data_IF_712364354200
#
_entry.id   IF_712364354200
#
_cell.length_a   1.000
_cell.length_b   1.000
_cell.length_c   1.000
_cell.angle_alpha   90.00
_cell.angle_beta   90.00
_cell.angle_gamma   90.00
#
_symmetry.space_group_name_H-M   'P 1'
#
loop_
_entity.id
_entity.type
_entity.pdbx_description
1 polymer ?
#
# COMPACT_ATOMS: atom_id res chain seq x y z
N UNK A 1 0.17 3.62 -9.63
CA UNK A 1 -0.58 2.87 -8.96
C UNK A 1 -1.80 3.40 -10.07
N UNK A 2 -2.59 2.37 -10.72
CA UNK A 2 -4.37 2.67 -11.18
C UNK A 2 -5.10 1.64 -10.67
N UNK A 3 -6.65 2.35 -10.99
CA UNK A 3 -7.94 1.46 -10.15
C UNK A 3 -8.56 1.71 -11.60
N UNK A 4 -9.07 0.14 -11.69
CA UNK A 4 -10.04 -0.08 -12.92
C UNK A 4 -11.54 -0.15 -11.44
N UNK A 5 -12.81 -0.57 -12.76
CA UNK A 5 -13.63 -0.67 -12.45
C UNK A 5 -13.52 -2.49 -12.80
N UNK A 6 -15.39 -3.11 -12.43
CA UNK A 6 -15.81 -4.93 -12.90
C UNK A 6 -15.53 -4.42 -14.24
N UNK A 7 -15.64 -3.68 -15.04
CA UNK A 7 -15.97 -3.66 -16.73
C UNK A 7 -14.51 -3.29 -16.69
N UNK A 8 -13.60 -2.93 -16.59
CA UNK A 8 -12.07 -2.69 -17.18
C UNK A 8 -12.35 -1.15 -17.27
N UNK A 9 -13.01 -0.35 -16.82
CA UNK A 9 -12.71 1.54 -16.89
C UNK A 9 -11.86 1.70 -16.20
N UNK A 10 -11.05 2.29 -16.68
CA UNK A 10 -9.95 3.64 -15.58
C UNK A 10 -10.66 4.07 -14.57
N UNK A 11 -10.95 4.53 -13.27
CA UNK A 11 -11.14 5.10 -12.65
C UNK A 11 -10.12 6.30 -12.28
N UNK A 12 -8.93 5.73 -12.68
CA UNK A 12 -7.80 6.39 -11.80
C UNK A 12 -6.81 6.42 -11.75
N UNK A 13 -5.55 7.52 -12.17
CA UNK A 13 -4.15 6.59 -12.08
C UNK A 13 -3.68 7.73 -11.24
N UNK A 14 -2.41 7.41 -10.24
CA UNK A 14 -1.85 7.73 -9.73
C UNK A 14 0.07 7.79 -9.53
N UNK A 15 0.22 8.80 -9.63
CA UNK A 15 2.16 7.90 -9.28
C UNK A 15 2.67 8.80 -8.07
N UNK A 16 3.33 7.39 -7.61
CA UNK A 16 3.71 7.56 -5.85
C UNK A 16 4.96 8.16 -6.40
N UNK A 17 6.04 8.64 -5.15
CA UNK A 17 7.13 8.76 -5.05
C UNK A 17 8.22 7.58 -5.00
N UNK A 18 7.60 6.44 -5.25
CA UNK A 18 8.57 5.20 -4.85
C UNK A 18 7.80 4.08 -5.56
N UNK A 19 8.46 3.13 -5.90
CA UNK A 19 7.95 2.09 -6.28
C UNK A 19 6.96 1.48 -5.41
N UNK A 20 5.78 0.47 -5.94
CA UNK A 20 5.19 0.06 -4.81
C UNK A 20 5.52 -1.41 -4.65
N UNK A 21 6.33 -2.04 -3.84
CA UNK A 21 6.51 -3.11 -3.34
C UNK A 21 5.07 -4.30 -3.22
N UNK A 22 4.75 -3.65 -2.37
CA UNK A 22 3.02 -4.35 -1.87
C UNK A 22 1.82 -3.96 -1.93
N UNK A 23 0.51 -4.32 -2.21
CA UNK A 23 -0.74 -4.24 -1.89
C UNK A 23 -1.67 -4.83 -0.89
N UNK A 24 -2.61 -4.36 -0.27
CA UNK A 24 -3.66 -4.89 0.39
C UNK A 24 -4.78 -4.33 -0.14
N UNK A 25 -5.78 -4.46 -0.18
CA UNK A 25 -7.84 -4.09 -0.35
C UNK A 25 -7.91 -3.50 1.26
N UNK A 26 -8.16 -2.09 1.35
CA UNK A 26 -8.82 -2.07 2.40
C UNK A 26 -10.49 -1.99 2.64
N UNK A 27 -11.04 -2.14 3.68
CA UNK A 27 -12.22 -2.31 4.52
C UNK A 27 -13.17 -1.12 3.65
N UNK A 28 -12.81 -0.35 3.11
CA UNK A 28 -13.79 0.67 2.81
C UNK A 28 -13.56 1.14 1.25
N UNK A 29 -13.01 0.21 0.25
CA UNK A 29 -13.01 -0.32 -1.16
C UNK A 29 -11.52 0.77 -1.57
N UNK A 30 -10.69 1.34 -0.74
CA UNK A 30 -9.48 1.63 -1.23
C UNK A 30 -8.32 0.63 -1.07
N UNK A 31 -6.92 1.02 -0.76
CA UNK A 31 -6.36 0.45 -0.65
C UNK A 31 -5.05 0.59 0.26
N UNK A 32 -4.29 0.04 1.03
CA UNK A 32 -3.08 -0.18 1.65
C UNK A 32 -1.63 -0.56 0.56
N UNK A 33 -1.11 0.95 0.18
CA UNK A 33 0.52 0.31 -0.56
C UNK A 33 1.77 0.69 0.36
N UNK A 34 2.76 -0.30 0.73
CA UNK A 34 3.81 0.10 1.00
C UNK A 34 4.89 0.15 -0.51
N UNK A 35 5.82 1.14 -0.25
CA UNK A 35 6.92 1.60 -1.03
C UNK A 35 7.94 1.02 -1.03
N UNK A 36 8.56 1.27 -1.54
CA UNK A 36 10.38 0.18 -1.36
C UNK A 36 11.19 1.31 -0.77
N UNK A 37 10.90 2.38 -0.17
CA UNK A 37 11.39 2.96 0.82
C UNK A 37 10.77 2.76 2.12
N UNK A 38 9.75 2.00 2.24
CA UNK A 38 9.40 1.51 3.38
C UNK A 38 7.88 2.54 3.92
N UNK A 39 7.83 3.51 3.03
CA UNK A 39 6.66 4.49 3.04
C UNK A 39 5.54 3.33 2.96
N UNK A 40 4.47 3.67 3.96
CA UNK A 40 3.28 3.07 3.68
C UNK A 40 2.08 4.54 3.88
N UNK A 41 1.31 4.13 2.23
CA UNK A 41 0.22 4.76 1.99
C UNK A 41 -0.75 4.44 1.79
N UNK A 42 -2.27 5.59 2.46
CA UNK A 42 -3.67 4.92 1.75
C UNK A 42 -3.97 5.27 0.50
N UNK A 43 -4.88 4.53 -0.15
CA UNK A 43 -5.48 5.51 -1.16
C UNK A 43 -6.84 4.94 -1.49
N UNK A 44 -7.60 6.17 -0.97
CA UNK A 44 -8.89 5.98 -1.37
C UNK A 44 -9.65 5.51 -2.67
N UNK A 45 -10.95 5.73 -2.70
CA UNK A 45 -11.73 5.22 -3.72
C UNK A 45 -11.32 6.01 -4.80
N UNK A 46 -10.75 7.25 -4.33
CA UNK A 46 -11.04 8.46 -5.48
C UNK A 46 -10.01 8.39 -5.87
N UNK A 47 -8.66 7.94 -4.95
CA UNK A 47 -7.70 8.06 -5.51
C UNK A 47 -6.15 9.13 -4.85
N UNK A 48 -7.30 9.38 -3.78
CA UNK A 48 -6.50 10.54 -2.56
C UNK A 48 -5.49 9.53 -2.07
N UNK A 49 -4.55 10.18 -1.72
CA UNK A 49 -2.82 9.43 -1.45
C UNK A 49 -2.66 10.11 0.04
N UNK A 50 -3.28 9.29 1.00
CA UNK A 50 -2.69 9.81 2.30
C UNK A 50 -1.25 8.97 3.26
N UNK A 51 -0.52 9.48 3.37
CA UNK A 51 0.89 8.91 4.08
C UNK A 51 0.12 8.88 5.21
N UNK A 52 0.76 7.52 5.79
CA UNK A 52 0.06 6.50 7.10
C UNK A 52 1.29 6.20 8.04
N UNK A 53 2.66 5.95 7.15
CA UNK A 53 3.73 6.01 7.92
C UNK A 53 4.90 6.02 6.83
N UNK A 54 5.90 7.09 7.60
CA UNK A 54 6.52 7.96 6.89
C UNK A 54 7.94 6.65 6.93
N UNK A 55 8.36 5.96 5.54
CA UNK A 55 9.74 5.00 5.78
C UNK A 55 10.75 6.12 5.84
N UNK A 56 12.33 5.51 6.02
CA UNK A 56 13.35 5.75 6.09
C UNK A 56 14.29 4.99 4.62
N UNK A 57 15.16 5.83 4.49
CA UNK A 57 16.29 5.45 3.44
C UNK A 57 16.90 4.03 3.65
N UNK A 58 16.54 3.17 4.99
CA UNK A 58 17.58 2.22 5.36
C UNK A 58 16.12 0.77 5.49
N UNK A 59 14.95 1.81 5.38
CA UNK A 59 13.76 0.40 5.62
C UNK A 59 13.09 0.44 4.60
N UNK A 60 13.68 -0.57 3.85
CA UNK A 60 13.45 -1.49 2.76
C UNK A 60 12.27 -2.39 2.76
N UNK A 61 11.07 -1.86 2.53
CA UNK A 61 10.14 -3.15 2.38
C UNK A 61 9.91 -4.29 1.20
N UNK A 62 10.40 -5.51 2.14
CA UNK A 62 10.81 -6.76 1.17
C UNK A 62 9.73 -7.13 0.71
N UNK A 63 8.78 -7.25 1.60
CA UNK A 63 7.41 -8.41 1.49
C UNK A 63 6.13 -7.85 1.83
N UNK A 64 5.44 -8.03 1.41
CA UNK A 64 3.74 -7.74 1.79
C UNK A 64 2.56 -8.89 1.47
N UNK A 65 1.41 -9.04 2.96
CA UNK A 65 0.47 -9.65 2.75
C UNK A 65 -0.52 -9.15 3.26
N UNK A 66 -1.90 -9.09 2.66
CA UNK A 66 -2.66 -8.67 2.79
C UNK A 66 -3.62 -9.67 3.99
N UNK A 67 -4.02 -9.14 4.79
CA UNK A 67 -4.80 -10.79 5.62
C UNK A 67 -6.15 -10.07 5.43
N UNK A 68 -7.41 -11.51 5.35
CA UNK A 68 -8.22 -11.59 5.30
C UNK A 68 -9.34 -12.12 6.31
N UNK A 69 -10.12 -11.84 7.10
CA UNK A 69 -11.09 -10.42 6.87
C UNK A 69 -10.33 -9.05 6.94
N UNK A 70 -8.67 -9.87 7.57
CA UNK A 70 -8.02 -8.04 8.44
C UNK A 70 -7.64 -7.19 7.51
N UNK A 71 -8.51 -6.25 6.56
CA UNK A 71 -8.28 -5.04 6.30
C UNK A 71 -6.64 -4.55 6.49
N UNK A 72 -5.83 -5.20 6.32
CA UNK A 72 -4.59 -4.61 6.73
C UNK A 72 -3.23 -4.88 5.80
N UNK A 73 -2.02 -4.68 5.89
CA UNK A 73 -0.59 -5.06 5.20
C UNK A 73 -0.22 -5.57 6.20
N UNK A 74 0.77 -6.29 6.39
CA UNK A 74 2.23 -6.98 6.66
C UNK A 74 2.84 -6.56 6.29
N UNK A 75 4.16 -5.94 6.70
CA UNK A 75 4.92 -5.53 5.78
C UNK A 75 6.55 -6.13 6.94
N UNK A 76 6.88 -6.93 5.90
CA UNK A 76 8.69 -7.01 6.10
C UNK A 76 9.70 -6.57 5.81
N UNK A 77 10.15 -6.39 6.80
CA UNK A 77 11.58 -5.30 6.65
C UNK A 77 12.98 -6.08 6.31
N UNK A 78 13.45 -4.81 5.64
CA UNK A 78 14.88 -6.02 5.62
C UNK A 78 16.01 -6.19 6.83
N UNK A 79 15.58 -5.84 8.02
CA UNK A 79 16.14 -5.24 8.59
C UNK A 79 15.86 -6.93 10.10
N UNK A 80 14.75 -7.44 9.09
CA UNK A 80 14.39 -8.73 9.75
C UNK A 80 12.85 -8.50 10.73
N UNK A 81 12.52 -6.96 10.73
CA UNK A 81 11.25 -6.48 11.28
C UNK A 81 9.92 -6.87 10.34
N UNK A 82 9.13 -7.13 11.38
CA UNK A 82 7.56 -7.07 10.82
C UNK A 82 6.52 -6.07 11.34
N UNK A 83 5.67 -5.01 10.35
CA UNK A 83 5.14 -4.54 10.99
C UNK A 83 3.59 -4.73 10.15
N UNK A 84 2.35 -4.76 11.32
CA UNK A 84 1.18 -4.06 10.47
C UNK A 84 0.61 -3.30 10.54
N UNK A 85 -0.10 -2.96 9.48
CA UNK A 85 -0.57 -1.56 9.17
C UNK A 85 -2.16 -2.02 8.59
N UNK A 86 -3.43 -1.31 9.17
CA UNK A 86 -4.89 -1.24 8.95
C UNK A 86 -5.07 0.13 8.38
#
# INVERSE_FOLDING_TARGET
>A
MQCFDAGGNRLWRRLLVEPVSGLAPAGDGGCLAALRNGTVVRLDRSGEVETIHAGSSDATAAHCVSSWPGRGLLVGRKDGTLEFYR
#
